data_IF_025256857031
#
_entry.id   IF_025256857031
#
_cell.length_a   1.000
_cell.length_b   1.000
_cell.length_c   1.000
_cell.angle_alpha   90.00
_cell.angle_beta   90.00
_cell.angle_gamma   90.00
#
_symmetry.space_group_name_H-M   'P 1'
#
loop_
_entity.id
_entity.type
_entity.pdbx_description
1 polymer ?
#
# COMPACT_ATOMS: atom_id res chain seq x y z
N UNK A 1 15.13 17.25 31.17
CA UNK A 1 14.50 18.43 30.17
C UNK A 1 13.64 17.60 29.20
N UNK A 2 12.80 18.20 29.81
CA UNK A 2 10.81 17.32 29.68
C UNK A 2 10.54 17.66 28.17
N UNK A 3 10.03 16.17 27.69
CA UNK A 3 9.50 16.65 26.63
C UNK A 3 8.24 16.90 26.28
N UNK A 4 7.89 17.74 25.37
CA UNK A 4 6.91 18.30 25.11
C UNK A 4 5.77 17.64 25.12
N UNK A 5 4.80 17.73 26.02
CA UNK A 5 2.82 16.80 25.85
C UNK A 5 2.63 18.16 24.60
N UNK A 6 2.60 17.46 23.46
CA UNK A 6 1.68 18.34 22.86
C UNK A 6 1.41 17.13 21.26
N UNK A 7 0.24 16.85 20.60
CA UNK A 7 0.25 15.48 19.63
C UNK A 7 0.43 16.04 18.16
N UNK A 8 1.71 15.35 18.62
CA UNK A 8 2.48 15.09 17.00
C UNK A 8 1.70 14.44 16.22
N UNK A 9 1.17 15.44 15.22
CA UNK A 9 0.26 14.04 14.42
C UNK A 9 1.04 13.35 13.10
N UNK A 10 0.81 12.33 12.74
CA UNK A 10 1.59 11.73 12.07
C UNK A 10 2.26 12.70 10.38
N UNK A 11 1.55 13.49 9.96
CA UNK A 11 1.87 14.87 9.36
C UNK A 11 3.20 15.62 10.14
N UNK A 12 3.17 15.92 11.15
CA UNK A 12 4.45 16.48 11.85
C UNK A 12 5.54 15.36 11.56
N UNK A 13 5.59 14.50 11.06
CA UNK A 13 7.07 13.60 11.32
C UNK A 13 7.41 14.18 9.39
N UNK A 14 8.55 14.33 9.75
CA UNK A 14 8.99 14.79 8.45
C UNK A 14 10.11 13.76 7.77
N UNK A 15 9.15 12.73 6.98
CA UNK A 15 9.50 11.41 6.19
C UNK A 15 10.66 11.30 5.22
N UNK A 16 10.97 12.62 4.78
CA UNK A 16 11.78 13.07 3.23
C UNK A 16 12.97 13.05 3.61
N UNK A 17 13.27 13.02 5.42
CA UNK A 17 14.91 12.66 5.71
C UNK A 17 16.03 11.85 6.25
N UNK A 18 14.87 10.87 6.02
CA UNK A 18 15.60 9.86 6.54
C UNK A 18 16.75 8.74 5.79
N UNK A 19 17.66 9.30 5.72
CA UNK A 19 18.80 7.96 4.70
C UNK A 19 18.18 6.30 5.66
N UNK A 20 19.02 5.79 4.80
CA UNK A 20 18.43 4.06 4.63
C UNK A 20 19.57 3.67 5.96
N UNK A 21 20.57 4.53 6.75
CA UNK A 21 20.79 3.96 8.01
C UNK A 21 20.45 4.59 9.24
N UNK A 22 19.88 5.84 9.26
CA UNK A 22 18.69 6.28 9.90
C UNK A 22 17.69 5.82 9.81
N UNK A 23 17.21 5.60 9.18
CA UNK A 23 15.63 4.37 9.06
C UNK A 23 16.06 3.34 9.75
N UNK A 24 17.37 2.68 9.10
CA UNK A 24 17.81 1.02 10.11
C UNK A 24 17.61 1.13 11.70
N UNK A 25 18.61 2.47 11.81
CA UNK A 25 18.86 2.80 13.60
C UNK A 25 17.37 2.98 14.18
N UNK A 26 16.24 3.76 13.60
CA UNK A 26 15.17 4.32 13.67
C UNK A 26 14.65 3.28 14.51
N UNK A 27 14.13 2.05 13.13
CA UNK A 27 13.57 0.99 13.31
C UNK A 27 14.03 -0.16 14.50
N UNK A 28 15.21 -0.01 14.28
CA UNK A 28 16.20 -0.95 15.83
C UNK A 28 15.67 -0.21 17.10
N UNK A 29 15.85 1.15 17.37
CA UNK A 29 15.13 1.43 18.46
C UNK A 29 13.97 1.28 18.93
N UNK A 30 12.96 1.14 17.74
CA UNK A 30 11.40 1.16 17.97
C UNK A 30 10.57 -0.23 18.05
N UNK A 31 11.63 -1.18 17.32
CA UNK A 31 11.61 -2.41 17.61
C UNK A 31 11.80 -2.57 18.97
N UNK A 32 12.47 -2.08 19.49
CA UNK A 32 12.61 -2.40 21.15
C UNK A 32 11.82 -1.82 21.88
N UNK A 33 11.12 -0.56 21.43
CA UNK A 33 10.43 0.22 22.29
C UNK A 33 8.81 -0.90 22.05
N UNK A 34 8.67 -1.49 20.67
CA UNK A 34 7.52 -2.29 20.96
C UNK A 34 7.50 -3.71 20.95
N UNK A 35 8.51 -4.03 21.48
CA UNK A 35 8.83 -5.61 22.25
C UNK A 35 8.41 -5.19 23.89
N UNK A 36 9.27 -3.92 24.05
CA UNK A 36 8.95 -3.91 25.68
C UNK A 36 7.33 -3.18 26.63
N UNK A 37 6.68 -2.83 24.97
CA UNK A 37 5.35 -1.93 25.27
C UNK A 37 4.48 -3.06 24.71
N UNK A 38 3.23 -3.49 25.66
CA UNK A 38 2.04 -4.63 25.09
C UNK A 38 1.65 -3.84 23.84
N UNK A 39 1.11 -5.58 23.08
CA UNK A 39 1.25 -4.80 21.65
C UNK A 39 0.23 -3.66 21.21
N UNK A 40 0.90 -2.37 20.64
CA UNK A 40 0.38 -1.63 20.26
C UNK A 40 -0.88 -1.99 19.48
N UNK A 41 -2.15 -1.98 19.95
CA UNK A 41 -3.05 -1.86 18.76
C UNK A 41 -3.21 -0.53 17.81
N UNK A 42 -3.77 -0.81 17.06
CA UNK A 42 -4.12 0.39 16.15
C UNK A 42 -5.45 0.03 15.34
N UNK A 43 -6.07 1.26 15.39
CA UNK A 43 -7.54 1.19 14.52
C UNK A 43 -7.01 1.05 13.21
N UNK A 44 -7.81 0.18 12.22
CA UNK A 44 -7.99 0.20 11.02
C UNK A 44 -7.70 1.86 10.31
N UNK A 45 -8.21 2.83 11.09
CA UNK A 45 -8.31 4.20 10.14
C UNK A 45 -7.27 4.60 10.37
N UNK A 46 -6.85 4.54 10.99
CA UNK A 46 -4.49 4.84 11.57
C UNK A 46 -4.17 4.17 10.36
N UNK A 47 -4.61 3.00 9.87
CA UNK A 47 -3.61 1.39 9.05
C UNK A 47 -3.95 2.57 7.62
N UNK A 48 -5.33 3.22 7.78
CA UNK A 48 -5.52 3.59 6.16
C UNK A 48 -5.11 5.18 6.08
N UNK A 49 -5.22 6.35 7.01
CA UNK A 49 -4.48 7.20 6.70
C UNK A 49 -2.65 7.18 6.42
N UNK A 50 -1.99 6.13 7.31
CA UNK A 50 -0.84 6.43 6.83
C UNK A 50 -0.88 5.32 5.29
N UNK A 51 -1.18 4.66 4.59
CA UNK A 51 -1.55 4.00 3.40
C UNK A 51 -1.65 5.38 2.26
N UNK A 52 -2.71 6.40 2.61
CA UNK A 52 -3.11 7.53 2.09
C UNK A 52 -1.77 8.55 2.17
N UNK A 53 -0.98 8.95 3.32
CA UNK A 53 0.17 9.50 3.00
C UNK A 53 1.21 8.88 2.43
N UNK A 54 1.81 7.91 2.46
CA UNK A 54 2.88 6.86 1.99
C UNK A 54 2.49 7.03 0.27
N UNK A 55 1.46 6.55 0.23
CA UNK A 55 1.02 6.78 -1.75
C UNK A 55 0.94 8.05 -2.32
N UNK A 56 0.46 9.26 -1.23
CA UNK A 56 0.39 10.47 -1.79
C UNK A 56 1.37 11.33 -2.08
N UNK A 57 2.51 10.85 -1.25
CA UNK A 57 4.13 11.34 -1.35
C UNK A 57 5.02 10.36 -2.14
N UNK A 58 4.37 9.36 -3.18
CA UNK A 58 4.91 8.38 -4.12
C UNK A 58 5.38 8.94 -5.58
N UNK A 59 5.99 8.98 -5.75
CA UNK A 59 6.98 9.55 -6.95
C UNK A 59 6.15 8.78 -8.69
N UNK A 60 6.01 7.52 -7.91
CA UNK A 60 5.68 6.31 -8.74
C UNK A 60 3.92 6.41 -9.28
N UNK A 61 3.85 5.69 -10.21
CA UNK A 61 2.46 5.48 -10.39
C UNK A 61 2.07 4.43 -9.43
N UNK A 62 0.92 4.31 -8.55
CA UNK A 62 0.62 3.46 -7.75
C UNK A 62 -0.78 3.87 -6.98
N UNK A 63 -1.50 2.26 -7.09
CA UNK A 63 -3.21 2.59 -6.39
C UNK A 63 -3.00 2.06 -5.22
N UNK A 64 -4.03 1.79 -4.00
CA UNK A 64 -4.23 0.70 -3.31
C UNK A 64 -5.80 0.34 -3.08
N UNK A 65 -5.43 -0.86 -3.03
CA UNK A 65 -7.39 -1.44 -3.52
C UNK A 65 -7.49 -1.80 -1.97
N UNK A 66 -8.60 -2.43 -1.14
CA UNK A 66 -9.09 -3.00 -0.23
C UNK A 66 -9.48 -4.07 -0.17
N UNK A 67 -8.89 -4.88 -0.44
CA UNK A 67 -9.69 -6.71 -0.96
C UNK A 67 -10.97 -7.10 0.21
N UNK A 68 -10.73 -6.47 1.25
CA UNK A 68 -12.04 -6.83 2.65
C UNK A 68 -13.41 -6.22 1.95
N UNK A 69 -13.42 -4.71 1.20
CA UNK A 69 -14.25 -4.05 0.77
C UNK A 69 -15.15 -4.97 -0.35
N UNK A 70 -16.20 -4.99 -0.55
CA UNK A 70 -17.08 -5.58 -1.59
C UNK A 70 -16.75 -4.79 -2.92
N UNK A 71 -15.89 -5.82 -4.07
CA UNK A 71 -15.60 -5.47 -5.44
C UNK A 71 -14.04 -4.56 -5.32
N UNK A 72 -13.23 -4.95 -4.02
CA UNK A 72 -12.52 -4.37 -4.29
C UNK A 72 -12.15 -2.86 -4.33
N UNK A 73 -12.25 -1.28 -3.77
CA UNK A 73 -12.69 -0.68 -4.19
C UNK A 73 -10.98 0.32 -3.79
N UNK A 74 -10.88 1.46 -4.81
CA UNK A 74 -9.34 1.80 -4.77
C UNK A 74 -9.92 2.44 -3.27
N UNK A 75 -8.96 2.34 -2.11
CA UNK A 75 -8.40 3.25 -0.97
C UNK A 75 -7.46 4.52 -1.04
N UNK A 76 -6.42 4.52 -2.12
CA UNK A 76 -5.64 5.41 -2.12
C UNK A 76 -4.99 5.24 -3.95
N UNK A 77 -4.27 6.50 -4.46
CA UNK A 77 -3.64 6.28 -5.22
C UNK A 77 -2.80 7.39 -5.30
N UNK A 78 -1.56 7.62 -6.26
CA UNK A 78 -0.58 8.58 -6.33
C UNK A 78 -1.37 9.66 -7.39
N UNK A 79 -0.40 10.58 -7.53
CA UNK A 79 -0.32 11.85 -8.26
C UNK A 79 -0.48 11.41 -9.09
N UNK A 80 0.96 10.51 -9.47
CA UNK A 80 1.44 9.84 -10.95
C UNK A 80 0.27 8.99 -11.54
N UNK A 81 -0.64 8.08 -11.10
CA UNK A 81 -1.46 7.65 -11.29
C UNK A 81 -2.69 8.37 -12.34
N UNK A 82 -3.14 9.65 -11.27
CA UNK A 82 -3.96 11.08 -11.92
C UNK A 82 -3.05 11.16 -13.32
N UNK A 83 -1.87 11.92 -13.34
CA UNK A 83 -1.58 12.32 -14.23
C UNK A 83 -1.35 11.40 -15.74
N UNK A 84 -1.51 9.55 -15.06
CA UNK A 84 -1.22 8.99 -16.11
C UNK A 84 -2.53 8.92 -16.85
N UNK A 85 -3.62 8.75 -16.01
CA UNK A 85 -4.86 8.07 -15.91
C UNK A 85 -5.83 8.61 -16.51
N UNK A 86 -5.87 10.62 -16.08
CA UNK A 86 -6.58 11.88 -16.62
C UNK A 86 -7.42 11.74 -14.98
N UNK A 87 -7.92 10.43 -14.26
CA UNK A 87 -9.06 10.60 -13.42
C UNK A 87 -8.32 11.24 -12.30
N UNK A 88 -9.31 12.08 -11.67
CA UNK A 88 -8.64 12.18 -9.94
C UNK A 88 -9.48 11.99 -9.10
N UNK A 89 -7.88 11.42 -8.12
CA UNK A 89 -8.08 10.83 -6.80
C UNK A 89 -9.88 10.64 -6.32
N UNK A 90 -10.46 12.12 -6.23
CA UNK A 90 -11.95 12.43 -5.78
C UNK A 90 -12.52 11.25 -6.46
N UNK A 91 -12.58 11.23 -7.84
CA UNK A 91 -13.75 10.95 -8.89
C UNK A 91 -13.58 9.33 -8.78
N UNK A 92 -12.27 8.37 -8.09
CA UNK A 92 -12.42 6.98 -8.20
C UNK A 92 -11.79 6.33 -6.78
N UNK A 93 -11.89 6.81 -6.08
CA UNK A 93 -11.93 6.38 -4.88
C UNK A 93 -13.40 6.02 -4.04
N UNK A 94 -13.52 5.06 -3.42
CA UNK A 94 -14.30 3.68 -3.49
C UNK A 94 -14.99 3.00 -4.70
N UNK A 95 -13.85 3.47 -5.47
CA UNK A 95 -14.56 2.73 -7.12
C UNK A 95 -13.41 1.21 -7.18
N UNK A 96 -13.60 0.09 -7.85
CA UNK A 96 -12.57 -0.42 -8.48
C UNK A 96 -11.86 -0.05 -9.79
N UNK A 97 -10.90 -0.35 -9.81
CA UNK A 97 -9.98 -0.07 -10.66
C UNK A 97 -10.12 -0.47 -12.18
N UNK A 98 -11.32 -1.62 -12.36
CA UNK A 98 -11.93 -1.98 -13.68
C UNK A 98 -12.31 -0.93 -14.53
N UNK A 99 -12.98 0.62 -13.91
CA UNK A 99 -13.18 1.58 -14.97
C UNK A 99 -12.10 1.60 -15.79
N UNK A 100 -10.83 1.31 -15.89
CA UNK A 100 -9.73 1.48 -16.99
C UNK A 100 -10.02 0.50 -17.62
N UNK A 101 -10.39 -0.19 -17.61
CA UNK A 101 -10.82 -1.59 -18.69
C UNK A 101 -11.57 -1.48 -19.63
N UNK A 102 -12.80 -0.59 -19.68
CA UNK A 102 -14.16 -0.14 -20.12
C UNK A 102 -14.01 -0.40 -22.17
N UNK A 103 -14.62 -1.02 -22.21
CA UNK A 103 -14.50 -1.81 -23.84
C UNK A 103 -13.44 -2.05 -24.25
N UNK A 104 -12.40 -2.50 -23.26
CA UNK A 104 -11.01 -3.19 -23.71
C UNK A 104 -11.18 -5.14 -23.49
N UNK A 105 -10.85 -5.90 -24.08
CA UNK A 105 -11.12 -6.83 -23.94
C UNK A 105 -10.00 -7.64 -23.24
N UNK A 106 -9.95 -8.19 -22.37
CA UNK A 106 -9.26 -9.27 -21.57
C UNK A 106 -9.51 -10.62 -22.12
N UNK A 107 -8.04 -11.89 -21.85
CA UNK A 107 -8.31 -12.52 -22.64
C UNK A 107 -8.85 -13.82 -20.69
N UNK A 108 -9.85 -14.53 -20.61
CA UNK A 108 -10.06 -14.98 -19.99
C UNK A 108 -9.07 -15.69 -18.84
N UNK A 109 -8.10 -16.21 -19.13
CA UNK A 109 -6.92 -16.41 -18.15
C UNK A 109 -6.16 -15.11 -17.94
N UNK A 110 -5.99 -13.96 -18.43
CA UNK A 110 -5.63 -12.99 -17.32
C UNK A 110 -6.68 -12.47 -16.08
N UNK A 111 -8.01 -12.53 -16.48
CA UNK A 111 -9.31 -12.21 -16.22
C UNK A 111 -9.09 -13.02 -14.48
N UNK A 112 -9.07 -14.38 -14.95
CA UNK A 112 -8.79 -15.47 -13.97
C UNK A 112 -7.79 -15.00 -12.95
N UNK A 113 -6.50 -14.78 -13.53
CA UNK A 113 -5.48 -14.65 -12.55
C UNK A 113 -5.86 -12.98 -11.86
N UNK A 114 -6.33 -12.30 -12.69
CA UNK A 114 -6.61 -11.01 -11.58
C UNK A 114 -7.79 -11.50 -10.42
N UNK A 115 -8.42 -12.13 -10.83
CA UNK A 115 -9.82 -12.50 -9.66
C UNK A 115 -8.51 -13.23 -8.77
N UNK A 116 -7.77 -14.24 -9.05
CA UNK A 116 -7.18 -14.95 -7.85
C UNK A 116 -6.23 -14.10 -7.06
N UNK A 117 -5.61 -13.12 -8.07
CA UNK A 117 -4.69 -11.90 -7.31
C UNK A 117 -5.95 -11.18 -6.48
N UNK A 118 -6.85 -10.62 -6.35
CA UNK A 118 -7.96 -9.99 -5.60
C UNK A 118 -8.09 -10.87 -4.19
N UNK A 119 -8.09 -12.44 -4.48
CA UNK A 119 -8.54 -12.76 -3.79
C UNK A 119 -7.62 -13.13 -2.49
N UNK A 120 -5.97 -13.80 -2.85
CA UNK A 120 -5.32 -14.53 -2.30
C UNK A 120 -4.16 -13.55 -1.96
N UNK A 121 -3.89 -12.30 -3.13
CA UNK A 121 -2.84 -11.56 -2.72
C UNK A 121 -1.62 -11.92 -3.83
N UNK A 122 -2.08 -13.39 -4.38
CA UNK A 122 -1.07 -13.66 -5.94
C UNK A 122 -0.36 -12.66 -6.35
N UNK A 123 0.78 -12.62 -6.76
CA UNK A 123 1.21 -12.11 -7.89
C UNK A 123 0.66 -12.00 -9.15
N UNK A 124 -0.11 -10.37 -10.04
CA UNK A 124 0.01 -10.56 -10.94
C UNK A 124 0.75 -9.94 -11.62
N UNK A 125 1.12 -9.51 -13.09
CA UNK A 125 2.41 -8.56 -13.86
C UNK A 125 1.96 -9.20 -15.22
N UNK A 126 1.23 -7.87 -16.10
CA UNK A 126 0.96 -7.98 -17.12
C UNK A 126 1.03 -6.08 -17.87
N UNK A 127 0.95 -6.41 -19.08
CA UNK A 127 0.69 -5.61 -20.32
C UNK A 127 -0.53 -5.80 -20.51
N UNK A 128 -1.56 -4.56 -20.15
CA UNK A 128 -2.59 -4.55 -20.38
C UNK A 128 -3.51 -3.54 -21.41
N UNK A 129 -4.53 -3.35 -22.47
CA UNK A 129 -4.76 -2.22 -22.80
C UNK A 129 -5.98 -2.02 -22.09
N UNK A 130 -5.45 -0.49 -21.50
CA UNK A 130 -6.62 0.42 -20.86
C UNK A 130 -7.00 1.50 -21.45
N UNK A 131 -8.03 2.21 -20.79
CA UNK A 131 -8.45 3.45 -21.40
C UNK A 131 -8.25 5.12 -20.41
N UNK A 132 -7.72 5.63 -20.76
CA UNK A 132 -7.84 7.04 -19.69
C UNK A 132 -9.05 7.52 -20.10
N UNK A 133 -9.13 8.47 -19.34
CA UNK A 133 -10.70 9.68 -19.02
C UNK A 133 -10.81 10.06 -20.14
N UNK A 134 -9.59 10.25 -20.96
CA UNK A 134 -10.23 11.08 -22.25
C UNK A 134 -10.34 9.97 -23.64
N UNK A 135 -10.81 9.14 -23.25
CA UNK A 135 -11.30 7.55 -23.59
C UNK A 135 -9.69 7.20 -24.82
N UNK A 136 -8.39 7.94 -24.96
CA UNK A 136 -7.38 7.22 -25.59
C UNK A 136 -7.22 5.66 -25.09
N UNK A 137 -7.04 5.27 -25.70
CA UNK A 137 -6.29 3.78 -24.96
C UNK A 137 -4.79 3.85 -25.26
N UNK A 138 -4.22 2.91 -24.14
CA UNK A 138 -2.81 3.10 -23.46
C UNK A 138 -2.45 1.38 -23.43
N UNK A 139 -1.12 1.14 -23.23
CA UNK A 139 -0.92 -0.22 -23.37
C UNK A 139 -0.43 0.06 -21.17
N UNK A 140 -0.91 -0.79 -20.64
CA UNK A 140 -0.62 -0.57 -19.06
C UNK A 140 -0.19 -1.30 -18.41
N UNK A 141 1.39 -1.41 -18.37
CA UNK A 141 2.35 -2.16 -17.82
C UNK A 141 1.67 -2.20 -16.40
N UNK A 142 1.13 -3.52 -16.13
CA UNK A 142 0.20 -3.65 -14.25
C UNK A 142 1.23 -4.80 -13.53
N UNK A 143 1.41 -4.72 -12.34
CA UNK A 143 2.01 -4.79 -11.23
C UNK A 143 0.84 -4.92 -10.43
N UNK A 144 0.34 -5.56 -9.74
CA UNK A 144 -0.35 -6.31 -8.61
C UNK A 144 -0.33 -6.90 -8.09
N UNK A 145 -0.25 -6.97 -6.49
CA UNK A 145 0.16 -7.72 -5.45
C UNK A 145 -0.45 -7.37 -3.98
N UNK A 146 -0.83 -8.69 -3.55
CA UNK A 146 -1.01 -8.45 -2.23
C UNK A 146 0.15 -8.10 -0.92
N UNK A 147 -0.01 -6.89 -0.05
CA UNK A 147 1.10 -6.72 0.75
C UNK A 147 0.10 -6.70 2.07
N UNK A 148 0.99 -7.82 2.94
CA UNK A 148 0.37 -7.56 4.16
C UNK A 148 1.41 -6.35 5.42
N UNK A 149 0.06 -5.16 6.55
CA UNK A 149 1.03 -4.07 6.75
C UNK A 149 0.70 -4.66 8.59
N UNK A 150 -0.37 -4.75 8.70
CA UNK A 150 -0.81 -5.82 9.94
C UNK A 150 -1.29 -6.97 10.26
N UNK A 151 -0.99 -7.51 11.64
CA UNK A 151 -2.07 -8.80 12.13
C UNK A 151 -3.03 -8.81 12.79
N UNK A 152 -3.95 -9.09 13.24
CA UNK A 152 -5.13 -8.64 14.05
C UNK A 152 -3.84 -9.55 15.39
N UNK A 153 -4.20 -9.14 16.90
CA UNK A 153 -3.38 -9.92 17.92
C UNK A 153 -4.28 -11.38 17.76
N UNK A 154 -5.85 -11.19 18.17
CA UNK A 154 -6.97 -12.52 18.71
C UNK A 154 -6.78 -13.18 17.38
N UNK A 155 -7.35 -12.75 16.45
CA UNK A 155 -7.58 -13.57 15.46
C UNK A 155 -6.95 -14.37 14.72
N UNK A 156 -5.05 -13.50 14.55
CA UNK A 156 -3.96 -13.91 14.02
C UNK A 156 -4.05 -13.41 12.36
N UNK A 157 -5.02 -13.28 12.22
CA UNK A 157 -5.44 -12.58 10.65
C UNK A 157 -4.56 -11.62 9.94
N UNK A 158 -4.38 -11.63 8.82
CA UNK A 158 -3.37 -10.43 8.27
C UNK A 158 -4.20 -9.39 7.47
N UNK A 159 -3.76 -8.51 8.16
CA UNK A 159 -4.49 -7.13 7.30
C UNK A 159 -3.40 -6.84 6.18
N UNK A 160 -4.15 -6.95 4.93
CA UNK A 160 -3.39 -6.91 3.61
C UNK A 160 -4.34 -5.99 2.74
N UNK A 161 -3.54 -5.48 1.92
CA UNK A 161 -4.06 -4.43 0.66
C UNK A 161 -3.76 -4.75 -0.83
N UNK A 162 -4.27 -4.80 -1.47
CA UNK A 162 -3.78 -4.89 -3.23
C UNK A 162 -3.27 -3.90 -3.36
N UNK A 163 -1.74 -3.83 -3.92
CA UNK A 163 -0.74 -2.55 -4.36
C UNK A 163 -0.08 -2.97 -5.73
N UNK A 164 -1.29 -1.97 -6.60
CA UNK A 164 -0.81 -1.66 -7.86
C UNK A 164 -0.16 -1.31 -8.29
N UNK A 165 0.80 -1.28 -9.34
CA UNK A 165 2.29 -0.58 -10.26
C UNK A 165 1.76 -0.63 -11.53
N UNK A 166 2.08 0.63 -11.83
CA UNK A 166 1.21 0.88 -13.35
C UNK A 166 2.69 1.68 -14.07
N UNK A 167 2.64 0.98 -15.55
CA UNK A 167 3.43 2.11 -16.21
C UNK A 167 2.90 2.22 -17.50
N UNK A 168 2.92 2.99 -18.68
CA UNK A 168 2.56 3.42 -19.63
C UNK A 168 3.89 2.94 -20.82
N UNK A 169 3.48 2.17 -21.48
CA UNK A 169 4.11 1.44 -22.28
C UNK A 169 3.75 1.42 -23.52
N UNK A 170 2.95 2.38 -23.39
CA UNK A 170 2.39 2.50 -25.30
C UNK A 170 3.24 2.61 -26.31
N UNK A 171 4.46 3.50 -25.75
CA UNK A 171 5.33 3.54 -27.31
C UNK A 171 6.63 2.30 -27.33
N UNK A 172 6.03 1.46 -26.52
CA UNK A 172 7.06 0.19 -27.21
C UNK A 172 6.20 -1.09 -27.69
N UNK A 173 6.54 -1.25 -28.91
CA UNK A 173 5.98 -2.21 -30.05
C UNK A 173 5.90 -3.48 -29.23
N UNK A 174 4.99 -4.49 -29.06
CA UNK A 174 4.52 -5.81 -29.25
C UNK A 174 5.58 -6.43 -29.24
N UNK A 175 6.36 -6.39 -30.84
CA UNK A 175 7.86 -6.81 -30.80
C UNK A 175 8.97 -6.22 -30.67
N UNK A 176 9.45 -4.95 -30.03
CA UNK A 176 10.15 -4.44 -29.86
C UNK A 176 10.28 -4.06 -28.18
N UNK A 177 9.47 -4.72 -27.60
CA UNK A 177 9.73 -5.53 -26.20
C UNK A 177 11.16 -6.13 -25.84
N UNK A 178 11.88 -6.06 -26.09
CA UNK A 178 13.53 -7.17 -25.58
C UNK A 178 13.40 -7.55 -24.53
N UNK A 179 13.34 -8.90 -24.11
CA UNK A 179 13.60 -10.06 -22.42
C UNK A 179 13.86 -8.77 -21.90
N UNK A 180 14.70 -7.94 -21.91
CA UNK A 180 15.68 -6.99 -21.24
C UNK A 180 14.94 -5.90 -21.04
N UNK A 181 13.68 -5.18 -21.33
CA UNK A 181 12.84 -4.01 -21.58
C UNK A 181 12.03 -4.84 -20.02
N UNK A 182 11.23 -5.65 -20.73
CA UNK A 182 10.57 -6.68 -19.76
C UNK A 182 11.37 -6.62 -18.13
N UNK A 183 12.77 -6.99 -18.42
CA UNK A 183 13.43 -7.28 -16.91
C UNK A 183 13.64 -6.11 -16.21
N UNK A 184 13.56 -4.59 -17.55
CA UNK A 184 14.30 -3.71 -16.94
C UNK A 184 12.75 -2.80 -15.91
N UNK A 185 11.65 -2.97 -16.22
CA UNK A 185 10.12 -3.00 -15.87
C UNK A 185 10.10 -3.98 -14.91
N UNK A 186 10.29 -5.08 -14.38
CA UNK A 186 10.07 -5.62 -13.41
C UNK A 186 11.06 -5.12 -12.29
N UNK A 187 12.53 -4.63 -12.92
CA UNK A 187 13.49 -3.91 -12.05
C UNK A 187 12.57 -2.99 -11.07
N UNK A 188 12.10 -1.75 -11.68
CA UNK A 188 11.78 -1.11 -11.49
C UNK A 188 10.28 -1.44 -10.51
N UNK A 189 9.69 -2.24 -10.93
CA UNK A 189 8.52 -2.64 -10.30
C UNK A 189 9.09 -3.08 -8.70
N UNK A 190 10.07 -3.98 -8.79
CA UNK A 190 10.61 -4.35 -7.48
C UNK A 190 10.83 -3.16 -6.80
N UNK A 191 11.58 -1.88 -7.19
CA UNK A 191 12.53 -1.27 -6.53
C UNK A 191 11.23 -0.50 -5.89
N UNK A 192 10.36 -0.32 -6.64
CA UNK A 192 8.88 0.49 -5.86
C UNK A 192 8.08 -0.08 -4.96
N UNK A 193 8.36 -1.64 -5.06
CA UNK A 193 7.92 -2.27 -4.16
C UNK A 193 8.43 -2.21 -2.73
N UNK A 194 9.78 -2.47 -2.84
CA UNK A 194 10.82 -2.19 -1.89
C UNK A 194 10.58 -0.33 -0.97
N UNK A 195 10.95 0.23 -1.85
CA UNK A 195 10.10 1.74 -0.87
C UNK A 195 8.87 1.71 -0.57
N UNK A 196 7.60 1.15 -1.26
CA UNK A 196 6.65 1.03 -0.25
C UNK A 196 6.19 0.34 0.43
N UNK A 197 6.79 -1.17 0.55
CA UNK A 197 7.33 -1.91 2.10
C UNK A 197 8.06 -0.97 3.05
N UNK A 198 9.54 0.24 2.48
CA UNK A 198 9.64 0.28 3.65
C UNK A 198 9.19 1.61 4.19
N UNK A 199 8.44 2.48 3.44
CA UNK A 199 7.00 3.38 3.94
C UNK A 199 5.97 2.78 4.77
N UNK A 200 5.60 1.94 4.76
CA UNK A 200 4.76 1.44 5.17
C UNK A 200 4.98 0.97 6.25
N UNK A 201 6.12 0.23 6.05
CA UNK A 201 6.97 0.13 7.89
C UNK A 201 7.27 0.79 8.73
N UNK A 202 7.43 2.22 8.31
CA UNK A 202 7.83 3.04 8.54
C UNK A 202 6.39 3.79 9.80
N UNK A 203 5.41 3.85 8.77
CA UNK A 203 4.56 4.12 9.20
C UNK A 203 3.37 3.61 10.10
N UNK A 204 3.48 2.32 10.46
CA UNK A 204 2.86 0.95 11.24
C UNK A 204 4.08 1.52 12.20
N UNK A 205 4.92 1.61 12.36
CA UNK A 205 5.82 2.00 13.42
C UNK A 205 5.86 3.48 14.39
N UNK A 206 5.68 4.31 13.70
CA UNK A 206 5.37 5.37 14.06
C UNK A 206 3.85 5.98 14.70
N UNK A 207 3.00 5.14 13.48
CA UNK A 207 1.38 5.15 14.02
C UNK A 207 1.39 4.37 15.27
N UNK A 208 2.43 3.51 15.70
CA UNK A 208 2.34 2.62 17.02
C UNK A 208 2.76 3.11 18.13
N UNK A 209 4.03 3.79 18.28
CA UNK A 209 4.35 4.57 19.15
C UNK A 209 3.37 5.68 19.35
N UNK A 210 2.68 6.32 18.91
CA UNK A 210 1.87 7.77 18.51
C UNK A 210 0.59 6.77 19.64
N UNK A 211 -0.21 5.97 18.63
CA UNK A 211 -1.14 5.11 19.59
C UNK A 211 -0.65 4.81 20.97
N UNK A 212 0.66 4.12 21.22
CA UNK A 212 1.03 3.79 22.59
C UNK A 212 1.05 4.93 23.52
N UNK A 213 1.50 6.64 23.11
CA UNK A 213 1.49 7.53 23.67
C UNK A 213 -0.07 8.27 23.91
N UNK A 214 -0.84 8.09 23.50
CA UNK A 214 -2.00 8.94 23.39
C UNK A 214 -3.15 7.56 24.34
N UNK A 215 -2.77 6.28 24.70
CA UNK A 215 -3.90 5.88 25.56
C UNK A 215 -3.37 5.92 27.23
N UNK A 216 -3.96 6.60 28.41
CA UNK A 216 -4.02 6.82 29.71
C UNK A 216 -3.82 5.48 30.39
N UNK A 217 -2.67 5.24 31.23
CA UNK A 217 -2.34 3.77 31.71
C UNK A 217 -3.60 3.41 32.37
N UNK A 218 -4.68 4.30 33.03
CA UNK A 218 -5.88 3.97 33.52
C UNK A 218 -7.19 3.04 32.78
N UNK A 219 -6.96 3.79 31.40
CA UNK A 219 -8.31 3.21 30.24
C UNK A 219 -8.19 1.97 29.87
N UNK A 220 -7.06 0.99 30.18
CA UNK A 220 -6.41 -0.05 29.80
C UNK A 220 -7.88 -1.19 30.14
N UNK A 221 -8.73 -1.26 29.77
CA UNK A 221 -10.12 -2.06 30.37
C UNK A 221 -9.82 -3.33 29.54
N UNK A 222 -9.78 -4.31 30.52
CA UNK A 222 -10.10 -5.65 29.67
C UNK A 222 -11.46 -5.75 29.21
N UNK A 223 -12.06 -5.08 28.04
CA UNK A 223 -12.91 -5.49 27.43
C UNK A 223 -13.38 -4.82 25.86
N UNK A 224 -12.34 -4.54 25.12
CA UNK A 224 -12.49 -4.19 23.60
C UNK A 224 -12.30 -5.35 22.68
N UNK A 225 -13.74 -5.35 22.13
CA UNK A 225 -13.87 -6.56 21.29
C UNK A 225 -12.58 -6.79 20.60
N UNK A 226 -11.77 -8.49 20.22
CA UNK A 226 -11.33 -8.51 20.08
C UNK A 226 -10.80 -8.64 18.76
N UNK A 227 -11.88 -8.09 17.63
CA UNK A 227 -11.80 -7.86 16.45
C UNK A 227 -10.97 -6.81 15.87
N UNK A 228 -11.25 -5.67 16.38
CA UNK A 228 -10.27 -4.23 16.02
C UNK A 228 -8.66 -3.68 16.22
N UNK A 229 -8.46 -4.73 17.10
CA UNK A 229 -7.05 -4.14 17.27
C UNK A 229 -5.77 -5.27 16.80
N UNK A 230 -5.39 -4.10 15.54
CA UNK A 230 -4.00 -4.79 14.52
C UNK A 230 -3.14 -4.11 15.38
N UNK A 231 -1.90 -5.49 15.21
CA UNK A 231 -0.36 -5.17 15.26
C UNK A 231 0.13 -4.92 13.57
N UNK A 232 0.79 -3.51 14.06
CA UNK A 232 1.61 -3.65 12.54
C UNK A 232 2.93 -4.01 12.75
N UNK A 233 2.60 -4.99 11.15
CA UNK A 233 4.02 -6.18 11.31
C UNK A 233 5.44 -4.70 10.89
N UNK A 234 6.55 -5.45 11.52
CA UNK A 234 7.75 -4.06 11.58
C UNK A 234 7.82 -4.20 10.90
N UNK A 235 8.22 -5.20 9.24
CA UNK A 235 8.38 -5.30 7.82
C UNK A 235 7.26 -5.36 7.32
N UNK A 236 6.35 -4.75 6.22
CA UNK A 236 5.37 -4.97 5.49
C UNK A 236 6.01 -6.40 4.35
N UNK A 237 5.05 -7.26 4.14
CA UNK A 237 6.02 -8.40 3.69
C UNK A 237 4.35 -8.21 2.30
N UNK A 238 5.17 -8.63 0.88
CA UNK A 238 4.57 -9.42 -0.37
C UNK A 238 4.10 -10.50 -0.34
N UNK A 239 2.72 -11.07 -0.19
CA UNK A 239 2.01 -12.23 -0.23
C UNK A 239 2.81 -13.12 -1.69
N UNK A 240 2.79 -14.24 -1.14
CA UNK A 240 3.65 -15.09 -2.21
C UNK A 240 2.94 -15.56 -2.99
N UNK A 241 1.14 -15.68 -3.05
CA UNK A 241 0.17 -16.75 -4.10
C UNK A 241 0.23 -18.26 -3.37
#
# INVERSE_FOLDING_TARGET
FGLPRQATALSEVSFAAFDDSAFRAFMRQQSAAIESTRPCAMDAGVIQEAIHEAIGRCKFVATIGDPRLEDCPLIAVSAGFEAMSGYRQEEILGQNCRFMNRNCLLPPRDVAALRECCQTGAPFTKVLLNRRKSGELFYNLLDLRGLTVARNHATRQDLWFLVGIQADVTHLEEEDVPEDHLRKIHQVATDIRAQLSKRLSMLAVAGSVLASAKVPPEQREEGQEAGGLWCPVIKARWRPG
#
